data_IF_069651717576
#
_entry.id   IF_069651717576
#
_cell.length_a   1.000
_cell.length_b   1.000
_cell.length_c   1.000
_cell.angle_alpha   90.00
_cell.angle_beta   90.00
_cell.angle_gamma   90.00
#
_symmetry.space_group_name_H-M   'P 1'
#
loop_
_entity.id
_entity.type
_entity.pdbx_description
1 polymer ?
#
# COMPACT_ATOMS: atom_id res chain seq x y z
N UNK A 1 -21.95 -52.24 -24.67
CA UNK A 1 -20.58 -52.00 -25.22
C UNK A 1 -20.54 -50.51 -25.96
N UNK A 2 -21.93 -49.74 -25.98
CA UNK A 2 -22.39 -48.69 -26.80
C UNK A 2 -22.11 -47.00 -26.41
N UNK A 3 -21.79 -47.16 -24.76
CA UNK A 3 -21.50 -45.74 -24.31
C UNK A 3 -20.06 -45.24 -24.43
N UNK A 4 -19.43 -46.49 -24.57
CA UNK A 4 -17.70 -46.24 -24.85
C UNK A 4 -17.33 -45.59 -25.66
N UNK A 5 -18.17 -45.78 -27.19
CA UNK A 5 -17.77 -45.15 -28.27
C UNK A 5 -18.24 -43.65 -28.77
N UNK A 6 -19.51 -43.78 -27.85
CA UNK A 6 -20.09 -42.39 -28.02
C UNK A 6 -19.00 -41.14 -26.96
N UNK A 7 -18.71 -41.29 -26.22
CA UNK A 7 -17.65 -40.79 -25.71
C UNK A 7 -16.23 -40.59 -26.11
N UNK A 8 -15.87 -41.53 -26.87
CA UNK A 8 -14.20 -41.18 -27.49
C UNK A 8 -14.50 -40.40 -28.95
N UNK A 9 -15.99 -40.63 -29.84
CA UNK A 9 -16.43 -40.01 -30.54
C UNK A 9 -16.46 -38.29 -30.17
N UNK A 10 -17.18 -37.89 -29.03
CA UNK A 10 -17.78 -36.76 -28.45
C UNK A 10 -15.99 -36.41 -28.11
N UNK A 11 -15.02 -36.71 -27.69
CA UNK A 11 -14.29 -36.22 -27.58
C UNK A 11 -13.12 -35.69 -28.43
N UNK A 12 -13.79 -36.57 -30.27
CA UNK A 12 -12.15 -36.35 -31.04
C UNK A 12 -13.14 -34.91 -31.21
N UNK A 13 -14.36 -35.14 -31.83
CA UNK A 13 -15.38 -34.01 -32.06
C UNK A 13 -14.33 -32.66 -31.27
N UNK A 14 -14.81 -32.51 -29.98
CA UNK A 14 -14.34 -31.34 -29.04
C UNK A 14 -13.11 -31.23 -29.46
N UNK A 15 -12.07 -31.94 -29.89
CA UNK A 15 -10.55 -31.63 -30.08
C UNK A 15 -10.59 -31.19 -31.20
N UNK A 16 -11.11 -32.04 -32.37
CA UNK A 16 -11.15 -31.34 -33.77
C UNK A 16 -11.70 -29.43 -33.87
N UNK A 17 -12.93 -29.13 -32.93
CA UNK A 17 -13.10 -28.02 -32.91
C UNK A 17 -11.81 -27.13 -32.35
N UNK A 18 -11.37 -27.61 -31.80
CA UNK A 18 -10.40 -26.78 -30.25
C UNK A 18 -9.22 -26.22 -31.69
N UNK A 19 -9.17 -27.30 -32.13
CA UNK A 19 -7.47 -26.99 -32.95
C UNK A 19 -7.94 -26.41 -34.32
N UNK A 20 -9.47 -26.60 -34.43
CA UNK A 20 -9.37 -25.14 -36.05
C UNK A 20 -9.79 -23.93 -35.63
N UNK A 21 -9.93 -23.65 -34.39
CA UNK A 21 -10.28 -22.17 -33.85
C UNK A 21 -8.64 -21.63 -33.58
N UNK A 22 -7.99 -22.71 -33.10
CA UNK A 22 -6.95 -22.36 -32.69
C UNK A 22 -6.24 -21.71 -34.42
N UNK A 23 -6.02 -22.56 -35.04
CA UNK A 23 -5.30 -21.74 -36.35
C UNK A 23 -6.32 -20.85 -36.89
N UNK A 24 -7.15 -20.28 -36.70
CA UNK A 24 -8.10 -19.44 -37.18
C UNK A 24 -7.64 -17.97 -36.14
N UNK A 25 -7.24 -18.19 -34.99
CA UNK A 25 -6.60 -17.27 -33.99
C UNK A 25 -4.79 -16.78 -34.55
N UNK A 26 -4.55 -17.60 -34.85
CA UNK A 26 -2.92 -17.45 -35.50
C UNK A 26 -2.94 -16.73 -36.38
N UNK A 27 -3.88 -17.34 -37.30
CA UNK A 27 -3.84 -16.76 -38.88
C UNK A 27 -4.29 -15.10 -38.60
N UNK A 28 -5.40 -14.94 -37.85
CA UNK A 28 -6.01 -13.21 -37.43
C UNK A 28 -4.67 -12.80 -36.72
N UNK A 29 -3.88 -12.89 -35.55
CA UNK A 29 -2.61 -12.73 -35.00
C UNK A 29 -1.77 -12.32 -35.82
N UNK A 30 -1.49 -12.85 -36.31
CA UNK A 30 -0.24 -12.86 -37.50
C UNK A 30 -0.57 -11.67 -38.74
N UNK A 31 -1.29 -11.61 -39.36
CA UNK A 31 -2.49 -10.33 -39.60
C UNK A 31 -2.39 -9.18 -39.05
N UNK A 32 -2.31 -9.14 -38.14
CA UNK A 32 -2.52 -8.13 -37.08
C UNK A 32 -1.15 -7.12 -36.91
N UNK A 33 -0.11 -8.28 -36.56
CA UNK A 33 1.02 -7.95 -36.24
C UNK A 33 2.25 -7.74 -37.48
N UNK A 34 1.79 -8.41 -38.80
CA UNK A 34 1.85 -7.72 -40.03
C UNK A 34 1.90 -6.44 -40.80
N UNK A 35 0.49 -5.84 -40.05
CA UNK A 35 -0.04 -4.51 -39.96
C UNK A 35 0.47 -3.28 -39.29
N UNK A 36 0.86 -4.21 -38.74
CA UNK A 36 1.54 -2.57 -37.22
C UNK A 36 2.59 -2.68 -37.56
N UNK A 37 3.67 -3.01 -38.55
CA UNK A 37 5.03 -3.16 -38.93
C UNK A 37 4.89 -2.01 -40.41
N UNK A 38 3.42 -1.88 -41.53
CA UNK A 38 3.80 -0.99 -42.52
C UNK A 38 4.16 0.61 -42.04
N UNK A 39 3.64 1.10 -40.81
CA UNK A 39 3.90 2.44 -40.27
C UNK A 39 4.68 2.83 -39.74
N UNK A 40 5.94 2.42 -39.47
CA UNK A 40 6.90 2.26 -38.84
C UNK A 40 7.90 4.12 -38.60
N UNK A 41 8.22 4.47 -39.69
CA UNK A 41 9.14 5.17 -39.77
C UNK A 41 8.93 6.93 -38.85
N UNK A 42 7.69 6.46 -38.60
CA UNK A 42 6.97 8.15 -37.37
C UNK A 42 7.04 7.52 -36.19
N UNK A 43 7.63 7.20 -35.38
CA UNK A 43 7.33 6.92 -33.62
C UNK A 43 9.01 6.75 -32.91
N UNK A 44 9.85 6.90 -34.00
CA UNK A 44 11.27 7.08 -33.37
C UNK A 44 11.52 8.58 -32.50
N UNK A 45 10.51 9.28 -32.81
CA UNK A 45 10.82 10.70 -31.94
C UNK A 45 10.21 10.86 -30.52
N UNK A 46 9.48 9.59 -30.31
CA UNK A 46 8.41 9.75 -28.87
C UNK A 46 8.98 9.14 -27.58
N UNK A 47 10.33 8.34 -27.86
CA UNK A 47 10.70 7.33 -27.37
C UNK A 47 11.69 8.28 -26.18
N UNK A 48 12.24 9.34 -26.54
CA UNK A 48 13.64 9.97 -25.96
C UNK A 48 12.63 10.47 -25.46
N UNK A 49 11.62 10.93 -25.40
CA UNK A 49 10.74 11.90 -23.77
C UNK A 49 10.33 11.09 -22.78
N UNK A 50 10.34 9.51 -22.99
CA UNK A 50 10.13 9.39 -21.32
C UNK A 50 11.57 8.63 -20.77
N UNK A 51 12.67 8.20 -22.16
CA UNK A 51 13.76 8.32 -20.72
C UNK A 51 14.50 8.95 -20.11
N UNK A 52 14.27 10.07 -20.64
CA UNK A 52 14.67 10.88 -19.05
C UNK A 52 13.97 11.47 -17.80
N UNK A 53 13.11 10.61 -17.83
CA UNK A 53 12.32 10.50 -16.90
C UNK A 53 12.51 9.16 -15.24
N UNK A 54 13.53 8.32 -16.42
CA UNK A 54 14.08 6.81 -15.47
C UNK A 54 15.08 7.57 -15.21
N UNK A 55 15.52 8.30 -15.00
CA UNK A 55 17.18 8.47 -15.04
C UNK A 55 17.97 9.68 -14.49
N UNK A 56 17.34 10.04 -13.50
CA UNK A 56 18.00 10.71 -12.29
C UNK A 56 17.13 10.43 -10.67
N UNK A 57 17.73 9.27 -10.03
CA UNK A 57 17.69 9.55 -8.68
C UNK A 57 19.22 9.58 -8.31
N UNK A 58 19.28 11.00 -8.09
CA UNK A 58 20.27 11.72 -7.46
C UNK A 58 20.36 11.09 -5.44
N UNK A 59 20.32 9.86 -5.65
CA UNK A 59 20.41 9.33 -4.25
C UNK A 59 21.95 10.16 -3.60
N UNK A 60 20.70 10.94 -3.00
CA UNK A 60 21.77 11.48 -1.72
C UNK A 60 22.04 11.07 -0.64
N UNK A 61 22.48 9.77 -0.33
CA UNK A 61 22.94 8.75 0.84
C UNK A 61 22.66 10.02 2.32
N UNK A 62 22.74 10.54 2.37
CA UNK A 62 22.65 11.50 3.23
C UNK A 62 21.24 12.09 3.86
N UNK A 63 20.07 12.39 2.73
CA UNK A 63 19.02 12.78 2.91
C UNK A 63 17.82 11.62 2.94
N UNK A 64 16.96 12.03 3.78
CA UNK A 64 15.63 11.18 4.04
C UNK A 64 14.64 11.70 2.81
N UNK A 65 14.10 11.35 2.17
CA UNK A 65 13.31 11.71 1.23
C UNK A 65 12.03 10.79 1.74
N UNK A 66 11.19 11.77 2.46
CA UNK A 66 10.08 11.13 3.21
C UNK A 66 8.58 11.80 2.35
N UNK A 67 7.69 10.58 2.46
CA UNK A 67 6.44 10.73 2.09
C UNK A 67 5.56 9.86 2.99
N UNK A 68 4.25 10.74 3.39
CA UNK A 68 3.18 10.54 4.15
C UNK A 68 1.78 10.80 3.87
N UNK A 69 1.14 9.41 3.55
CA UNK A 69 -0.57 10.09 2.49
C UNK A 69 -1.14 8.60 3.02
N UNK A 70 -2.83 9.47 2.85
CA UNK A 70 -3.73 8.52 3.24
C UNK A 70 -4.66 8.08 1.47
N UNK A 71 -5.41 7.61 1.05
CA UNK A 71 -6.15 7.96 0.10
C UNK A 71 -7.04 9.27 -0.50
N UNK A 72 -7.31 9.45 0.81
CA UNK A 72 -7.81 10.72 0.69
C UNK A 72 -6.63 12.15 0.53
N UNK A 73 -6.04 12.00 1.20
CA UNK A 73 -4.70 13.03 1.38
C UNK A 73 -2.98 13.01 1.47
N UNK A 74 -2.29 13.09 1.13
CA UNK A 74 -0.86 13.62 1.01
C UNK A 74 -0.59 14.58 1.96
N UNK A 75 -0.10 14.46 3.01
CA UNK A 75 0.08 15.33 4.49
C UNK A 75 1.74 15.49 3.79
N UNK A 76 2.70 14.77 3.22
CA UNK A 76 3.79 14.82 3.29
C UNK A 76 4.18 13.84 1.87
N UNK A 77 5.12 15.05 0.86
CA UNK A 77 4.89 13.97 -0.87
C UNK A 77 6.54 14.48 -1.06
N UNK A 78 7.72 13.72 -0.51
CA UNK A 78 9.26 13.85 -1.40
C UNK A 78 9.44 15.11 -0.03
N UNK A 79 9.28 15.46 0.81
CA UNK A 79 9.83 15.55 1.85
C UNK A 79 11.53 15.46 1.98
N UNK A 80 12.44 16.56 2.94
CA UNK A 80 13.36 15.76 3.14
C UNK A 80 13.25 16.45 4.24
N UNK A 81 13.61 15.05 5.52
CA UNK A 81 12.95 15.05 6.61
C UNK A 81 14.47 14.60 7.52
N UNK A 82 14.46 15.27 8.66
CA UNK A 82 15.84 14.59 9.62
C UNK A 82 15.59 13.01 10.08
N UNK A 83 13.97 13.14 10.38
CA UNK A 83 14.17 11.62 11.71
C UNK A 83 12.08 11.52 11.43
N UNK A 84 11.82 10.11 11.26
CA UNK A 84 10.63 10.02 11.59
C UNK A 84 10.51 8.75 12.34
N UNK A 85 10.06 8.83 13.06
CA UNK A 85 9.24 7.79 14.17
C UNK A 85 8.32 7.09 13.64
N UNK A 86 8.11 5.91 13.59
CA UNK A 86 6.78 5.15 13.42
C UNK A 86 6.43 4.00 14.19
N UNK A 87 5.14 4.03 14.80
CA UNK A 87 4.64 3.10 15.08
C UNK A 87 4.36 1.27 14.66
N UNK A 88 5.01 0.22 14.30
CA UNK A 88 5.04 -0.85 14.08
C UNK A 88 4.52 -2.20 14.81
N UNK A 89 3.95 -2.98 13.94
CA UNK A 89 3.81 -4.06 15.00
C UNK A 89 5.00 -5.05 16.08
N UNK A 90 5.97 -4.66 15.47
CA UNK A 90 7.46 -4.94 16.21
C UNK A 90 7.59 -3.76 17.18
N UNK A 91 7.04 -2.67 17.31
CA UNK A 91 7.50 -1.55 18.53
C UNK A 91 7.47 -0.26 17.20
N UNK A 92 8.50 0.86 17.75
CA UNK A 92 8.31 2.18 17.53
C UNK A 92 9.97 1.88 16.77
N UNK A 93 9.60 2.65 15.48
CA UNK A 93 10.99 2.43 14.68
C UNK A 93 11.28 3.69 14.01
N UNK A 94 12.67 4.41 14.85
CA UNK A 94 13.06 5.49 14.01
C UNK A 94 13.76 5.39 12.89
N UNK A 95 13.64 6.09 11.78
CA UNK A 95 14.26 6.15 10.52
C UNK A 95 14.64 7.69 10.27
N UNK A 96 16.22 7.64 9.90
CA UNK A 96 17.33 8.20 9.55
C UNK A 96 17.04 8.34 8.20
N UNK A 97 18.19 9.14 7.62
CA UNK A 97 18.98 8.75 6.35
C UNK A 97 20.09 7.65 6.78
N UNK A 98 20.20 7.03 5.13
CA UNK A 98 21.00 6.00 4.90
C UNK A 98 20.48 4.74 6.06
N UNK A 99 19.30 4.67 6.70
CA UNK A 99 18.56 3.61 6.99
C UNK A 99 18.46 2.38 6.29
N UNK A 100 18.85 0.98 7.12
CA UNK A 100 18.50 -0.30 6.08
C UNK A 100 16.41 -0.56 5.21
N UNK A 101 17.08 -1.16 4.44
CA UNK A 101 15.75 -1.05 3.55
C UNK A 101 14.31 -2.36 4.26
N UNK A 102 13.45 -1.61 4.93
CA UNK A 102 12.81 -2.63 5.60
C UNK A 102 11.21 -2.22 5.07
N UNK A 103 10.56 -2.77 5.08
CA UNK A 103 8.93 -3.21 5.03
C UNK A 103 8.60 -3.51 6.52
N UNK A 104 7.45 -2.76 6.49
CA UNK A 104 6.81 -2.71 8.15
C UNK A 104 5.10 -3.05 7.61
N UNK A 105 4.41 -3.44 9.03
CA UNK A 105 3.13 -2.69 9.33
C UNK A 105 2.96 -1.93 10.05
N UNK A 106 2.33 -1.04 10.55
CA UNK A 106 1.47 -0.24 10.97
C UNK A 106 1.05 -0.27 12.22
N UNK A 107 0.68 -0.08 13.45
CA UNK A 107 -0.11 -0.26 14.46
C UNK A 107 -0.72 0.83 14.91
N UNK A 108 -2.11 0.68 15.30
CA UNK A 108 -2.52 2.05 15.77
C UNK A 108 -1.84 2.89 16.64
N UNK A 109 -1.48 4.31 16.25
CA UNK A 109 -0.56 5.10 16.80
C UNK A 109 -0.02 6.51 16.56
N UNK A 110 1.10 7.34 17.10
CA UNK A 110 0.99 8.50 16.75
C UNK A 110 3.06 8.66 15.73
N UNK A 111 2.92 8.69 14.36
CA UNK A 111 3.83 9.10 13.76
C UNK A 111 4.28 10.54 13.79
N UNK A 112 5.48 10.21 14.32
CA UNK A 112 6.43 11.32 14.92
C UNK A 112 7.59 12.32 13.59
N UNK A 113 7.25 13.06 12.93
CA UNK A 113 7.73 14.01 12.15
C UNK A 113 8.60 14.89 12.58
N UNK A 114 10.21 14.72 12.06
CA UNK A 114 10.95 15.66 12.73
C UNK A 114 11.65 16.02 11.25
N UNK A 115 11.17 17.95 11.16
CA UNK A 115 11.99 18.51 10.18
C UNK A 115 12.91 18.98 10.10
N UNK A 116 14.37 19.49 9.38
CA UNK A 116 15.26 19.85 9.79
C UNK A 116 15.96 20.45 10.47
N UNK A 117 14.88 21.60 10.57
CA UNK A 117 14.58 22.59 11.61
C UNK A 117 14.53 22.18 12.91
N UNK A 118 14.25 21.48 13.16
CA UNK A 118 13.70 20.35 14.40
C UNK A 118 12.73 20.66 15.03
N UNK A 119 11.60 21.36 13.81
CA UNK A 119 9.70 21.53 14.64
C UNK A 119 9.25 19.47 14.57
N UNK A 120 8.88 19.27 15.52
CA UNK A 120 8.49 18.26 15.14
C UNK A 120 6.72 18.13 14.90
N UNK A 121 6.51 17.64 13.83
CA UNK A 121 4.84 17.24 13.75
C UNK A 121 4.37 15.87 13.82
N UNK A 122 3.87 15.93 14.72
CA UNK A 122 2.96 14.58 15.48
C UNK A 122 1.40 14.17 14.64
N UNK A 123 1.00 13.09 13.92
CA UNK A 123 0.17 12.31 13.24
C UNK A 123 -0.50 11.48 13.93
N UNK A 124 -1.82 11.30 13.74
CA UNK A 124 -2.23 9.91 14.58
C UNK A 124 -2.19 9.11 13.16
N UNK A 125 -2.24 7.93 13.03
CA UNK A 125 -2.50 6.64 11.99
C UNK A 125 -3.07 5.41 12.47
N UNK A 126 -3.97 5.10 11.74
CA UNK A 126 -4.81 4.13 12.16
C UNK A 126 -4.45 2.85 11.83
N UNK A 127 -3.71 2.06 10.72
CA UNK A 127 -3.33 1.46 10.08
C UNK A 127 -2.65 1.72 9.18
N UNK A 128 -1.67 0.72 8.42
CA UNK A 128 -1.17 0.75 7.17
C UNK A 128 0.12 0.32 6.86
N UNK A 129 1.44 0.62 6.30
CA UNK A 129 2.31 0.60 5.77
C UNK A 129 3.39 0.88 5.99
N UNK A 130 4.32 0.70 5.73
CA UNK A 130 6.07 1.65 6.06
C UNK A 130 6.76 0.38 5.23
N UNK A 131 7.24 1.23 4.30
CA UNK A 131 8.08 1.25 3.23
C UNK A 131 9.86 2.10 3.52
N UNK A 132 10.56 1.42 3.48
CA UNK A 132 11.76 2.15 3.28
C UNK A 132 12.76 1.39 1.99
N UNK A 133 13.28 2.28 0.86
CA UNK A 133 13.77 2.05 0.42
C UNK A 133 15.20 2.19 0.22
N UNK A 134 15.79 1.04 -0.62
CA UNK A 134 17.58 1.05 -1.12
C UNK A 134 17.95 2.19 -1.51
N UNK A 135 17.23 3.55 -1.98
CA UNK A 135 16.89 4.35 -2.70
C UNK A 135 17.18 5.70 -1.77
N UNK A 136 16.83 5.46 -0.42
CA UNK A 136 16.75 6.02 0.53
C UNK A 136 15.07 7.06 0.68
N UNK A 137 14.08 6.57 0.46
CA UNK A 137 12.88 7.25 0.06
C UNK A 137 12.15 6.08 1.25
N UNK A 138 11.96 6.78 1.82
CA UNK A 138 10.91 6.53 3.07
C UNK A 138 9.47 6.98 2.64
N UNK A 139 8.30 5.85 2.60
CA UNK A 139 6.81 5.87 2.70
C UNK A 139 6.31 5.29 3.41
N UNK A 140 5.37 6.16 3.96
CA UNK A 140 4.23 5.64 4.90
C UNK A 140 3.30 6.08 4.94
N UNK A 141 2.19 5.12 4.62
CA UNK A 141 1.40 4.84 3.86
C UNK A 141 0.05 4.41 4.72
N UNK A 142 -1.11 5.50 5.33
CA UNK A 142 -2.13 5.00 6.13
C UNK A 142 -3.19 5.26 5.70
N UNK A 143 -3.93 4.34 6.30
CA UNK A 143 -5.61 4.31 5.84
C UNK A 143 -6.48 5.29 5.96
N UNK A 144 -5.86 5.86 7.65
CA UNK A 144 -6.96 7.08 7.99
C UNK A 144 -5.61 7.71 8.76
N UNK A 145 -5.35 9.23 8.31
CA UNK A 145 -4.43 10.08 9.43
C UNK A 145 -5.14 11.31 9.61
N UNK A 146 -4.62 11.12 10.73
CA UNK A 146 -5.53 12.81 11.61
C UNK A 146 -4.40 13.05 12.03
N UNK A 147 -4.31 14.88 12.23
CA UNK A 147 -3.58 15.29 13.11
C UNK A 147 -3.64 15.29 14.77
N UNK A 148 -2.92 15.51 16.27
CA UNK A 148 -3.55 15.22 17.42
C UNK A 148 -4.19 16.36 17.94
N UNK A 149 -4.24 17.44 16.96
CA UNK A 149 -5.09 18.57 17.51
C UNK A 149 -6.69 18.54 17.46
N UNK A 150 -7.21 17.37 16.33
CA UNK A 150 -7.82 17.48 16.22
C UNK A 150 -9.24 15.94 16.61
N UNK A 151 -8.44 15.35 17.42
CA UNK A 151 -8.36 14.26 18.30
C UNK A 151 -9.39 14.60 19.15
N UNK A 152 -10.91 13.93 19.59
CA UNK A 152 -11.47 14.20 20.85
C UNK A 152 -11.24 13.23 22.00
N UNK A 153 -10.79 13.33 22.82
CA UNK A 153 -10.45 12.45 23.90
C UNK A 153 -11.63 12.39 24.67
N UNK A 154 -12.71 12.91 24.68
CA UNK A 154 -14.24 12.69 25.33
C UNK A 154 -15.03 11.75 24.20
N UNK A 155 -15.26 11.36 23.38
CA UNK A 155 -15.61 10.76 22.34
C UNK A 155 -14.36 9.61 22.03
N UNK A 156 -12.78 9.51 22.49
CA UNK A 156 -12.42 8.28 22.08
C UNK A 156 -12.96 7.34 23.42
N UNK A 157 -12.95 8.07 24.45
CA UNK A 157 -13.28 7.02 26.05
C UNK A 157 -14.75 6.43 25.77
N UNK A 158 -15.97 7.42 25.65
CA UNK A 158 -16.84 6.71 25.13
C UNK A 158 -16.80 5.50 23.82
N UNK A 159 -15.68 5.24 22.81
CA UNK A 159 -15.99 4.32 22.01
C UNK A 159 -15.40 3.14 22.81
N UNK A 160 -14.43 3.77 23.62
CA UNK A 160 -13.17 2.51 24.45
C UNK A 160 -14.51 2.26 25.33
N UNK A 161 -15.16 2.32 26.25
CA UNK A 161 -15.89 2.17 26.90
C UNK A 161 -17.26 0.96 26.76
N UNK A 162 -17.55 1.32 25.17
CA UNK A 162 -18.64 0.71 24.53
C UNK A 162 -17.82 -0.54 23.60
N UNK A 163 -16.56 -0.62 23.56
CA UNK A 163 -16.07 -1.42 22.48
C UNK A 163 -15.77 -2.33 23.57
N UNK A 164 -15.02 -2.27 24.84
CA UNK A 164 -14.79 -2.60 26.17
C UNK A 164 -15.82 -3.81 26.72
N UNK A 165 -17.17 -3.52 26.20
CA UNK A 165 -18.76 -4.07 26.83
C UNK A 165 -19.02 -4.88 26.00
N UNK A 166 -19.10 -4.98 24.78
CA UNK A 166 -18.77 -5.98 23.36
C UNK A 166 -17.77 -6.17 23.73
N UNK A 167 -16.27 -6.69 23.52
CA UNK A 167 -15.70 -7.68 23.84
C UNK A 167 -15.53 -8.86 24.19
N UNK A 168 -16.34 -8.44 25.51
CA UNK A 168 -17.24 -9.83 26.49
C UNK A 168 -18.05 -10.39 26.13
N UNK A 169 -19.06 -9.87 25.15
CA UNK A 169 -20.58 -9.92 24.75
C UNK A 169 -20.63 -10.78 23.27
N UNK A 170 -21.18 -11.59 23.09
CA UNK A 170 -21.74 -11.52 21.31
C UNK A 170 -20.97 -12.90 21.08
N UNK A 171 -20.79 -12.89 19.52
CA UNK A 171 -19.65 -14.24 18.55
C UNK A 171 -18.40 -14.37 18.85
N UNK A 172 -17.61 -15.04 18.82
CA UNK A 172 -16.70 -14.91 18.03
C UNK A 172 -15.87 -13.71 16.92
N UNK A 173 -16.91 -13.58 16.05
CA UNK A 173 -16.56 -12.38 15.16
C UNK A 173 -16.38 -11.24 16.18
N UNK A 174 -17.67 -11.11 16.81
CA UNK A 174 -17.83 -9.36 17.13
C UNK A 174 -17.36 -9.31 18.12
N UNK A 175 -16.68 -10.16 19.20
CA UNK A 175 -15.70 -9.96 20.16
C UNK A 175 -14.34 -9.91 19.63
N UNK A 176 -13.98 -10.43 18.20
CA UNK A 176 -12.08 -9.96 17.26
C UNK A 176 -12.70 -8.74 16.81
N UNK A 177 -14.00 -8.16 16.42
CA UNK A 177 -14.23 -6.72 16.24
C UNK A 177 -13.76 -5.88 16.97
N UNK A 178 -14.36 -6.18 18.22
CA UNK A 178 -14.52 -5.31 19.39
C UNK A 178 -12.98 -5.21 20.21
N UNK A 179 -12.33 -6.07 19.99
CA UNK A 179 -11.18 -5.83 20.51
C UNK A 179 -10.28 -4.93 19.45
N UNK A 180 -10.56 -5.00 18.31
CA UNK A 180 -9.52 -4.49 17.39
C UNK A 180 -10.15 -2.71 17.77
N UNK A 181 -11.60 -2.91 17.94
CA UNK A 181 -11.62 -1.35 18.66
C UNK A 181 -11.35 -0.31 19.73
N UNK A 182 -10.77 -1.47 20.60
CA UNK A 182 -10.34 -1.10 22.27
C UNK A 182 -8.78 -0.99 21.61
N UNK A 183 -8.18 -1.59 20.57
CA UNK A 183 -6.62 -1.31 20.65
C UNK A 183 -6.72 0.09 19.76
N UNK A 184 -7.37 0.58 18.58
CA UNK A 184 -7.50 2.02 18.03
C UNK A 184 -8.04 2.77 19.05
N UNK A 185 -8.80 2.62 20.02
CA UNK A 185 -9.71 3.26 20.96
C UNK A 185 -8.25 3.75 22.04
N UNK A 186 -7.38 2.71 22.54
CA UNK A 186 -6.55 3.24 23.52
C UNK A 186 -5.19 3.99 23.19
N UNK A 187 -5.47 3.34 21.90
CA UNK A 187 -4.00 4.08 21.22
C UNK A 187 -4.53 5.96 20.93
N UNK A 188 -5.70 6.31 20.46
CA UNK A 188 -5.90 7.75 20.48
C UNK A 188 -6.23 8.31 22.08
N UNK A 189 -6.75 7.31 22.67
CA UNK A 189 -6.35 8.33 24.42
C UNK A 189 -4.69 8.57 24.66
N UNK A 190 -3.85 7.22 24.32
CA UNK A 190 -2.42 7.95 24.60
C UNK A 190 -2.00 8.40 23.91
N UNK A 191 -2.28 8.81 22.48
CA UNK A 191 -1.88 9.77 21.54
C UNK A 191 -2.19 11.17 22.25
N UNK A 192 -3.43 11.18 22.35
CA UNK A 192 -3.60 13.09 23.13
C UNK A 192 -3.42 13.09 24.29
N UNK A 193 -2.79 12.40 25.54
CA UNK A 193 -2.23 11.99 26.69
C UNK A 193 -0.80 12.50 26.61
N UNK A 194 -0.38 12.18 25.16
CA UNK A 194 0.88 11.91 25.26
C UNK A 194 1.87 11.46 25.64
N UNK A 195 1.77 10.01 25.42
CA UNK A 195 2.19 8.30 25.68
C UNK A 195 2.69 7.93 24.56
N UNK A 196 3.82 7.84 24.36
CA UNK A 196 3.93 7.64 23.35
C UNK A 196 5.24 6.17 23.69
#
# INVERSE_FOLDING_TARGET
MSISIIHKCLDEIKKKKFYADLETKVETIMSFLARALRQAPRLSALSARFASAAAESTHNANELKFTLASPDTSYFDKVIVKQVDVPTLAGVVGILATHVPTLGVLKPGVVKVTDNDGKVTELFVSSGTLSMNIDGSCQVLGEQIVPITEIDESAARKVLESAQRRSSEGSDKDKAEAMIEVEVAEALIKAVTGGH
#
